data_IF_314270001633
#
_entry.id   IF_314270001633
#
_cell.length_a   1.000
_cell.length_b   1.000
_cell.length_c   1.000
_cell.angle_alpha   90.00
_cell.angle_beta   90.00
_cell.angle_gamma   90.00
#
_symmetry.space_group_name_H-M   'P 1'
#
loop_
_entity.id
_entity.type
_entity.pdbx_description
1 polymer ?
#
# COMPACT_ATOMS: atom_id res chain seq x y z
N UNK A 1 36.31 -4.09 -0.15
CA UNK A 1 35.24 -3.33 0.95
C UNK A 1 34.30 -3.05 0.48
N UNK A 2 33.16 -4.03 0.63
CA UNK A 2 31.96 -3.51 0.13
C UNK A 2 31.11 -2.86 1.48
N UNK A 3 30.83 -1.40 1.92
CA UNK A 3 30.52 -1.15 2.85
C UNK A 3 28.95 -1.37 2.52
N UNK A 4 28.46 -1.73 3.67
CA UNK A 4 27.19 -2.26 4.28
C UNK A 4 26.86 -1.41 4.81
N UNK A 5 25.65 -0.56 3.50
CA UNK A 5 24.94 0.41 4.00
C UNK A 5 23.63 0.12 4.07
N UNK A 6 23.00 -1.09 5.03
CA UNK A 6 22.21 -1.17 5.82
C UNK A 6 21.88 -0.56 6.89
N UNK A 7 21.86 1.11 6.65
CA UNK A 7 20.98 1.64 7.86
C UNK A 7 19.41 1.09 8.00
N UNK A 8 19.28 0.21 8.77
CA UNK A 8 18.16 0.35 9.42
C UNK A 8 17.47 1.09 10.16
N UNK A 9 15.95 1.58 9.75
CA UNK A 9 14.93 1.97 10.99
C UNK A 9 15.82 1.95 12.41
N UNK A 10 16.45 3.30 13.03
CA UNK A 10 17.14 2.38 14.54
C UNK A 10 16.14 1.45 15.24
N UNK A 11 16.90 0.79 16.21
CA UNK A 11 16.35 -0.17 16.86
C UNK A 11 15.01 0.43 17.43
N UNK A 12 14.86 1.41 17.86
CA UNK A 12 13.86 2.23 18.37
C UNK A 12 12.48 2.37 17.99
N UNK A 13 12.25 2.43 16.47
CA UNK A 13 11.22 2.80 15.78
C UNK A 13 10.83 1.56 14.85
N UNK A 14 9.45 1.26 15.52
CA UNK A 14 8.87 0.38 14.45
C UNK A 14 7.84 0.85 14.07
N UNK A 15 7.75 0.23 12.57
CA UNK A 15 6.80 0.77 11.64
C UNK A 15 5.98 -0.54 11.48
N UNK A 16 4.65 -0.50 11.61
CA UNK A 16 2.90 -1.00 10.97
C UNK A 16 2.80 -1.22 9.70
N UNK A 17 3.47 -2.27 9.42
CA UNK A 17 2.78 -3.02 7.77
C UNK A 17 1.66 -3.88 7.00
N UNK A 18 0.66 -2.69 6.91
CA UNK A 18 -0.39 -3.32 6.40
C UNK A 18 -0.58 -3.84 5.35
N UNK A 19 -0.61 -5.15 5.29
CA UNK A 19 -1.22 -6.50 4.38
C UNK A 19 -2.29 -6.66 4.33
N UNK A 20 -3.32 -6.02 3.09
CA UNK A 20 -4.75 -6.00 2.89
C UNK A 20 -4.85 -7.67 2.51
N UNK A 21 -5.63 -8.23 2.73
CA UNK A 21 -5.28 -9.84 2.17
C UNK A 21 -6.53 -10.28 1.89
N UNK A 22 -6.73 -11.09 0.81
CA UNK A 22 -7.44 -11.74 0.18
C UNK A 22 -7.21 -12.81 -0.64
N UNK A 23 -7.29 -14.19 -0.07
CA UNK A 23 -6.60 -15.61 -0.82
C UNK A 23 -5.30 -15.52 -0.96
N UNK A 24 -4.58 -15.09 -0.76
CA UNK A 24 -3.05 -15.00 -0.83
C UNK A 24 -1.88 -16.17 0.18
N UNK A 25 -2.69 -16.76 0.23
CA UNK A 25 -2.24 -18.27 0.58
C UNK A 25 -0.95 -19.19 0.33
N UNK A 26 -0.22 -18.59 -0.87
CA UNK A 26 0.77 -18.94 -1.85
C UNK A 26 1.78 -17.67 -1.87
N UNK A 27 1.08 -16.49 -1.51
CA UNK A 27 2.23 -15.33 -1.38
C UNK A 27 2.62 -15.00 -0.34
N UNK A 28 1.86 -15.35 1.12
CA UNK A 28 1.91 -14.59 2.37
C UNK A 28 3.22 -15.20 2.74
N UNK A 29 3.98 -16.45 2.92
CA UNK A 29 5.11 -17.10 3.49
C UNK A 29 6.42 -16.14 2.73
N UNK A 30 6.37 -15.92 1.32
CA UNK A 30 7.69 -15.66 0.95
C UNK A 30 7.39 -13.87 1.27
N UNK A 31 6.24 -13.03 1.56
CA UNK A 31 6.14 -12.24 2.41
C UNK A 31 6.31 -11.26 3.26
N UNK A 32 6.10 -12.45 4.15
CA UNK A 32 6.36 -12.52 5.94
C UNK A 32 7.55 -13.06 6.42
N UNK A 33 8.46 -14.05 5.45
CA UNK A 33 9.84 -14.26 6.16
C UNK A 33 10.80 -13.42 5.78
N UNK A 34 10.55 -12.50 4.85
CA UNK A 34 11.19 -11.51 4.08
C UNK A 34 11.22 -10.07 4.96
N UNK A 35 10.06 -10.38 5.66
CA UNK A 35 10.10 -8.45 6.10
C UNK A 35 10.92 -8.32 7.34
N UNK A 36 11.74 -6.92 6.83
CA UNK A 36 13.00 -6.78 7.58
C UNK A 36 12.87 -6.20 9.21
N UNK A 37 13.74 -6.69 9.85
CA UNK A 37 13.76 -6.06 11.26
C UNK A 37 13.34 -4.44 11.61
N UNK A 38 12.78 -4.98 12.75
CA UNK A 38 11.79 -3.28 12.67
C UNK A 38 10.84 -2.84 12.63
N UNK A 39 10.16 -3.69 11.28
CA UNK A 39 8.74 -4.03 10.42
C UNK A 39 8.23 -4.67 10.70
N UNK A 40 6.84 -4.73 11.52
CA UNK A 40 5.65 -5.44 12.00
C UNK A 40 4.45 -5.74 10.83
N UNK A 41 4.36 -7.02 10.38
CA UNK A 41 3.43 -7.27 9.62
C UNK A 41 1.86 -7.22 10.21
N UNK A 42 0.90 -6.79 10.11
CA UNK A 42 -0.30 -6.66 10.08
C UNK A 42 -1.16 -7.12 9.14
N UNK A 43 -1.21 -8.58 8.49
CA UNK A 43 -2.28 -9.17 8.05
C UNK A 43 -3.52 -9.12 8.09
N UNK A 44 -4.21 -7.93 6.91
CA UNK A 44 -5.91 -7.91 7.21
C UNK A 44 -6.57 -9.15 6.19
N UNK A 45 -7.21 -9.95 6.81
CA UNK A 45 -7.90 -11.47 6.53
C UNK A 45 -9.43 -10.51 5.71
N UNK A 46 -9.67 -9.62 4.30
CA UNK A 46 -10.77 -9.50 4.36
C UNK A 46 -11.48 -10.55 3.41
N UNK A 47 -11.70 -11.74 4.25
CA UNK A 47 -13.02 -12.94 4.31
C UNK A 47 -11.90 -14.02 3.23
N UNK A 48 -10.54 -14.06 3.48
CA UNK A 48 -10.25 -15.35 2.24
C UNK A 48 -10.89 -16.69 3.29
N UNK A 49 -10.36 -17.79 1.92
CA UNK A 49 -10.91 -19.03 2.00
C UNK A 49 -10.07 -20.11 1.76
N UNK A 50 -8.57 -19.81 1.46
CA UNK A 50 -7.47 -20.37 0.93
C UNK A 50 -6.19 -20.72 2.35
N UNK A 51 -6.87 -20.03 3.51
CA UNK A 51 -6.22 -20.58 4.79
C UNK A 51 -4.99 -19.51 5.09
N UNK A 52 -5.32 -18.47 4.48
CA UNK A 52 -4.68 -17.19 4.30
C UNK A 52 -4.22 -16.47 5.68
N UNK A 53 -5.46 -16.40 6.73
CA UNK A 53 -4.99 -16.06 8.11
C UNK A 53 -4.50 -17.07 8.76
N UNK A 54 -4.63 -18.25 9.00
CA UNK A 54 -3.50 -19.26 9.54
C UNK A 54 -2.53 -19.15 9.24
N UNK A 55 -1.60 -19.06 8.06
CA UNK A 55 -0.74 -18.89 7.50
C UNK A 55 0.43 -17.70 8.31
N UNK A 56 -0.67 -16.82 8.09
CA UNK A 56 -0.11 -15.42 8.60
C UNK A 56 0.41 -15.16 10.06
N UNK A 57 -0.86 -16.44 10.78
CA UNK A 57 -0.31 -16.18 12.35
C UNK A 57 1.04 -17.37 12.51
N UNK A 58 1.37 -18.37 11.67
CA UNK A 58 2.01 -19.46 11.65
C UNK A 58 3.70 -18.56 11.41
N UNK A 59 3.58 -17.61 10.54
CA UNK A 59 4.63 -16.78 10.34
C UNK A 59 4.52 -15.35 11.29
N UNK A 60 4.12 -15.48 12.74
CA UNK A 60 4.04 -14.34 13.49
C UNK A 60 3.38 -12.84 13.13
N UNK A 61 2.98 -12.67 12.15
CA UNK A 61 2.33 -11.47 11.76
C UNK A 61 1.20 -11.72 13.08
N UNK A 62 0.47 -10.07 12.96
CA UNK A 62 -0.61 -9.51 13.72
C UNK A 62 -1.68 -9.96 12.57
N UNK A 63 -2.73 -10.87 12.95
CA UNK A 63 -3.75 -10.88 12.01
C UNK A 63 -5.41 -10.54 12.24
N UNK A 64 -5.82 -9.74 11.71
CA UNK A 64 -6.93 -8.51 11.64
C UNK A 64 -8.21 -9.20 10.73
N UNK A 65 -9.15 -9.60 11.05
CA UNK A 65 -10.06 -9.66 10.60
C UNK A 65 -11.16 -8.91 10.23
N UNK A 66 -11.00 -8.67 8.85
CA UNK A 66 -12.11 -7.24 8.54
C UNK A 66 -13.60 -8.11 7.73
N UNK A 67 -14.58 -7.92 7.94
CA UNK A 67 -15.92 -8.68 7.30
C UNK A 67 -16.45 -7.61 6.51
N UNK A 68 -16.40 -6.50 6.39
CA UNK A 68 -17.01 -5.43 5.03
C UNK A 68 -15.48 -5.92 3.98
N UNK A 69 -15.98 -6.51 3.18
CA UNK A 69 -15.50 -6.68 1.93
C UNK A 69 -14.88 -5.07 0.96
N UNK A 70 -13.86 -5.58 0.79
CA UNK A 70 -12.88 -4.25 0.22
C UNK A 70 -12.03 -3.65 0.75
N UNK A 71 -10.88 -3.44 -0.33
CA UNK A 71 -9.69 -2.55 -0.13
C UNK A 71 -9.58 -1.71 1.21
N UNK A 72 -10.28 -0.96 0.89
CA UNK A 72 -9.91 0.62 1.89
C UNK A 72 -10.65 0.05 2.74
N UNK A 73 -11.30 -0.95 3.23
CA UNK A 73 -12.07 -1.82 4.32
C UNK A 73 -11.11 -2.02 4.95
N UNK A 74 -10.07 -3.00 4.34
CA UNK A 74 -9.06 -3.83 5.02
C UNK A 74 -7.87 -2.96 5.24
N UNK A 75 -7.65 -1.90 4.51
CA UNK A 75 -6.64 -0.62 4.81
C UNK A 75 -7.26 0.24 6.37
N UNK A 76 -8.50 0.31 5.86
CA UNK A 76 -8.87 0.91 7.53
C UNK A 76 -8.98 -0.04 8.81
N UNK A 77 -9.22 -1.04 8.91
CA UNK A 77 -8.67 -1.90 9.65
C UNK A 77 -7.74 -2.22 10.22
N UNK A 78 -6.55 -2.19 9.18
CA UNK A 78 -5.33 -2.47 9.59
C UNK A 78 -4.90 -1.28 10.28
N UNK A 79 -5.08 0.42 9.74
CA UNK A 79 -5.15 1.32 10.32
C UNK A 79 -5.21 1.59 11.85
N UNK A 80 -6.38 1.24 12.15
CA UNK A 80 -7.03 1.44 13.63
C UNK A 80 -6.34 0.17 14.08
N UNK A 81 -6.09 -1.22 13.74
CA UNK A 81 -5.31 -1.91 14.85
C UNK A 81 -3.67 -1.42 15.17
N UNK A 82 -3.16 -0.88 14.24
CA UNK A 82 -1.93 -0.26 14.28
C UNK A 82 -1.19 0.66 15.44
N UNK A 83 -0.09 0.46 16.45
CA UNK A 83 0.11 1.43 16.82
C UNK A 83 1.25 1.99 16.95
N UNK A 84 1.86 2.14 16.14
CA UNK A 84 3.34 2.28 15.59
C UNK A 84 2.69 3.54 15.33
N UNK A 85 3.87 4.96 15.33
CA UNK A 85 3.85 5.98 14.70
C UNK A 85 3.55 6.51 12.95
N UNK A 86 4.88 5.97 12.36
CA UNK A 86 4.58 5.18 11.09
C UNK A 86 4.21 4.16 10.32
N UNK A 87 3.09 3.99 9.35
CA UNK A 87 2.58 3.26 9.24
C UNK A 87 2.88 2.44 7.72
N UNK A 88 2.99 1.39 7.05
CA UNK A 88 3.45 1.23 5.56
C UNK A 88 2.07 0.66 5.00
N UNK A 89 1.72 0.54 3.72
CA UNK A 89 0.53 -0.71 3.09
C UNK A 89 1.64 -1.10 2.16
N UNK A 90 1.49 -2.39 2.04
CA UNK A 90 1.66 -2.81 1.25
C UNK A 90 0.64 -4.24 0.52
N UNK A 91 0.71 -4.74 -1.33
CA UNK A 91 0.27 -5.87 -1.66
C UNK A 91 0.64 -6.92 -0.99
N UNK A 92 -0.09 -7.71 -0.52
CA UNK A 92 0.63 -9.56 0.00
C UNK A 92 0.33 -10.26 -1.01
N UNK A 93 0.53 -9.58 -2.22
CA UNK A 93 0.99 -10.75 -3.84
C UNK A 93 2.13 -10.87 -3.85
N UNK A 94 3.05 -10.27 -3.04
CA UNK A 94 4.98 -10.91 -3.22
C UNK A 94 5.44 -10.01 -4.93
N UNK A 95 4.21 -9.24 -5.01
CA UNK A 95 4.45 -7.81 -6.34
C UNK A 95 5.88 -7.32 -5.94
N UNK A 96 5.72 -7.05 -4.63
CA UNK A 96 6.88 -6.04 -3.54
C UNK A 96 7.44 -6.67 -2.91
N UNK A 97 8.95 -6.49 -2.98
CA UNK A 97 9.65 -6.51 -1.58
C UNK A 97 9.32 -6.60 -0.31
N UNK A 98 8.99 -6.79 0.54
CA UNK A 98 9.29 -6.06 1.79
C UNK A 98 11.05 -5.25 2.48
N UNK A 99 11.81 -6.14 1.59
CA UNK A 99 12.97 -5.70 1.72
C UNK A 99 12.95 -4.04 0.87
N UNK A 100 12.11 -3.32 0.33
CA UNK A 100 12.16 -2.35 -0.54
C UNK A 100 11.12 -1.12 0.56
N UNK A 101 11.21 -2.04 1.27
CA UNK A 101 10.15 -0.91 2.77
C UNK A 101 10.95 0.44 3.40
N UNK A 102 11.78 -0.52 3.60
CA UNK A 102 12.70 1.35 3.97
C UNK A 102 12.81 2.47 2.58
N UNK A 103 13.02 2.08 1.66
CA UNK A 103 12.49 3.10 0.55
C UNK A 103 11.54 4.01 0.77
N UNK A 104 10.51 3.62 1.12
CA UNK A 104 9.30 4.20 1.41
C UNK A 104 8.82 5.17 2.74
N UNK A 105 9.21 4.51 4.04
CA UNK A 105 9.65 4.50 5.60
C UNK A 105 10.52 5.30 5.80
N UNK A 106 11.69 5.22 5.84
CA UNK A 106 12.95 6.40 6.18
C UNK A 106 12.19 7.62 6.14
N UNK A 107 11.70 8.23 5.09
CA UNK A 107 11.67 9.72 4.62
C UNK A 107 10.48 10.40 5.43
N UNK A 108 9.62 9.26 5.85
CA UNK A 108 8.54 9.01 6.68
C UNK A 108 8.58 9.44 7.92
N UNK A 109 9.84 8.44 8.24
CA UNK A 109 10.37 8.07 9.59
C UNK A 109 11.37 9.55 10.15
N UNK A 110 12.10 9.96 8.97
CA UNK A 110 12.90 11.27 9.35
C UNK A 110 12.15 12.27 9.33
N UNK A 111 11.08 12.02 9.04
CA UNK A 111 10.03 13.54 8.92
C UNK A 111 9.72 14.83 7.78
N UNK A 112 10.70 14.14 6.65
CA UNK A 112 10.91 14.98 5.88
C UNK A 112 9.61 14.87 4.36
N UNK A 113 9.44 13.70 4.71
CA UNK A 113 7.97 13.37 3.47
C UNK A 113 6.62 13.16 4.83
N UNK A 114 5.33 13.74 4.42
CA UNK A 114 4.23 13.07 5.00
C UNK A 114 3.37 11.63 4.79
N UNK A 115 3.67 11.90 3.15
CA UNK A 115 3.29 10.25 2.66
C UNK A 115 4.42 9.98 1.21
N UNK A 116 4.85 8.89 1.33
CA UNK A 116 6.01 8.65 0.14
C UNK A 116 5.16 7.47 -0.13
N UNK A 117 5.11 7.63 -1.44
CA UNK A 117 4.69 6.30 -2.49
C UNK A 117 5.49 5.68 -3.41
N UNK A 118 5.90 4.45 -3.63
CA UNK A 118 6.82 3.42 -4.40
C UNK A 118 6.04 3.10 -5.97
N UNK A 119 6.97 4.37 -6.68
CA UNK A 119 6.56 4.06 -8.20
C UNK A 119 6.75 2.65 -8.50
N UNK A 120 6.25 2.29 -9.13
CA UNK A 120 6.54 1.02 -9.77
C UNK A 120 7.22 0.84 -10.61
N UNK A 121 8.76 0.25 -10.77
CA UNK A 121 9.08 -0.26 -11.61
C UNK A 121 9.20 -1.47 -12.07
N UNK A 122 8.57 -1.52 -13.03
CA UNK A 122 8.00 -2.60 -12.67
C UNK A 122 9.08 -3.93 -14.26
N UNK A 123 9.07 -4.98 -13.45
CA UNK A 123 9.54 -6.15 -14.63
C UNK A 123 8.76 -6.05 -15.93
N UNK A 124 9.78 -6.78 -17.18
CA UNK A 124 8.72 -7.18 -17.95
C UNK A 124 7.63 -7.93 -17.77
N UNK A 125 6.08 -7.99 -17.98
CA UNK A 125 5.31 -8.93 -17.68
C UNK A 125 5.17 -9.12 -16.73
N UNK A 126 5.07 -7.92 -15.58
CA UNK A 126 4.43 -7.86 -14.20
C UNK A 126 3.41 -6.70 -13.95
N UNK A 127 3.54 -5.65 -15.22
CA UNK A 127 2.13 -4.94 -14.87
C UNK A 127 1.87 -5.08 -16.52
N UNK A 128 0.13 -5.15 -16.52
CA UNK A 128 -0.68 -5.19 -17.89
C UNK A 128 -0.34 -3.92 -18.72
N UNK A 129 -0.27 -3.93 -19.62
CA UNK A 129 -0.05 -2.18 -20.45
C UNK A 129 -1.46 -1.69 -20.35
N UNK A 130 -2.63 -2.08 -20.57
CA UNK A 130 -3.70 -1.11 -20.16
C UNK A 130 -3.62 -0.91 -19.02
N UNK A 131 -3.81 -1.36 -17.70
CA UNK A 131 -3.46 -1.14 -16.34
C UNK A 131 -2.71 0.53 -16.24
N UNK A 132 -0.99 0.14 -16.96
CA UNK A 132 -0.41 0.89 -16.56
C UNK A 132 -1.01 2.40 -17.62
N UNK A 133 -1.08 2.68 -18.51
CA UNK A 133 -2.03 3.34 -19.34
C UNK A 133 -3.01 4.55 -18.37
N UNK A 134 -3.91 3.05 -17.79
CA UNK A 134 -4.68 3.97 -17.10
C UNK A 134 -4.56 4.53 -15.36
N UNK A 135 -3.42 4.19 -14.58
CA UNK A 135 -2.67 4.56 -13.74
C UNK A 135 -1.79 5.88 -14.21
N UNK A 136 -1.26 6.17 -15.85
CA UNK A 136 -0.74 7.12 -16.07
C UNK A 136 -1.50 8.50 -16.21
N UNK A 137 -2.90 8.09 -16.67
CA UNK A 137 -4.11 9.31 -16.80
C UNK A 137 -4.46 9.47 -15.30
N UNK A 138 -4.47 8.56 -14.36
CA UNK A 138 -5.24 8.93 -12.92
C UNK A 138 -3.56 9.95 -12.55
N UNK A 139 -2.71 9.38 -12.58
CA UNK A 139 -1.18 10.20 -12.11
C UNK A 139 -1.67 11.79 -12.85
N UNK A 140 -1.76 11.81 -14.19
CA UNK A 140 -2.01 12.99 -14.49
C UNK A 140 -3.25 14.09 -13.65
N UNK A 141 -4.14 13.60 -13.54
CA UNK A 141 -5.72 14.15 -13.47
C UNK A 141 -4.99 14.56 -11.98
N UNK A 142 -4.34 13.56 -10.89
CA UNK A 142 -4.12 13.30 -9.75
C UNK A 142 -2.98 15.18 -9.47
N UNK A 143 -2.06 14.87 -10.24
CA UNK A 143 -0.91 16.25 -10.67
C UNK A 143 -1.60 17.14 -10.89
N UNK A 144 -2.66 17.52 -11.72
CA UNK A 144 -3.11 18.73 -12.17
C UNK A 144 -4.24 19.51 -10.93
N UNK A 145 -4.55 18.46 -9.78
CA UNK A 145 -5.84 19.06 -9.28
C UNK A 145 -4.63 19.44 -7.85
N UNK A 146 -3.39 18.60 -7.93
CA UNK A 146 -2.70 18.59 -6.39
C UNK A 146 -1.46 19.35 -6.11
N UNK A 147 -0.66 19.68 -8.14
CA UNK A 147 0.72 20.04 -8.00
C UNK A 147 1.42 19.19 -7.70
N UNK A 148 1.04 18.06 -7.07
CA UNK A 148 2.05 17.08 -6.33
C UNK A 148 3.37 16.35 -7.98
N UNK A 149 4.04 16.18 -7.92
CA UNK A 149 4.46 15.35 -9.05
C UNK A 149 4.71 14.17 -8.86
N UNK A 150 3.33 13.17 -8.41
CA UNK A 150 3.61 11.73 -8.72
C UNK A 150 3.69 10.81 -9.97
N UNK A 151 3.89 10.10 -10.47
CA UNK A 151 3.78 9.12 -11.47
C UNK A 151 2.97 8.05 -11.41
N UNK A 152 3.26 7.53 -10.25
CA UNK A 152 2.29 6.22 -10.01
C UNK A 152 1.49 6.48 -8.80
N UNK A 153 -0.01 5.88 -8.51
CA UNK A 153 -0.48 5.57 -7.05
C UNK A 153 -0.32 4.29 -6.85
N UNK A 154 1.33 4.11 -6.08
CA UNK A 154 1.64 2.79 -6.03
C UNK A 154 0.88 2.18 -5.28
N UNK A 155 1.38 0.89 -4.82
CA UNK A 155 0.44 0.11 -3.74
C UNK A 155 1.31 0.21 -2.94
N UNK A 156 2.83 0.05 -2.62
CA UNK A 156 3.60 0.42 -1.38
C UNK A 156 3.53 1.68 -0.99
N UNK A 157 3.42 1.96 -0.10
CA UNK A 157 3.37 3.41 0.61
C UNK A 157 3.02 3.74 2.57
N UNK A 158 4.25 4.40 2.99
CA UNK A 158 4.20 5.31 4.30
C UNK A 158 3.87 6.54 4.50
N UNK A 159 3.02 6.89 5.55
CA UNK A 159 2.59 7.34 6.08
C UNK A 159 2.85 7.84 7.62
N UNK A 160 2.78 8.93 8.23
CA UNK A 160 2.46 9.28 9.51
C UNK A 160 1.10 8.83 10.35
N UNK A 161 0.93 7.79 11.03
CA UNK A 161 -0.71 6.94 11.63
C UNK A 161 -1.62 8.14 11.73
N UNK A 162 -0.98 9.18 12.83
CA UNK A 162 -2.30 10.01 12.93
C UNK A 162 -2.69 11.34 12.13
N UNK A 163 -1.91 11.63 11.51
CA UNK A 163 -1.98 12.25 10.37
C UNK A 163 -2.97 11.73 9.20
N UNK A 164 -3.18 10.45 8.88
CA UNK A 164 -3.85 9.84 8.29
C UNK A 164 -5.28 9.17 8.89
N UNK A 165 -4.99 9.31 10.33
CA UNK A 165 -6.80 9.78 10.78
C UNK A 165 -7.37 10.33 11.00
N UNK A 166 -6.27 11.91 11.06
CA UNK A 166 -6.82 13.19 10.96
C UNK A 166 -7.49 13.38 9.54
N UNK A 167 -7.71 12.70 8.53
CA UNK A 167 -8.02 12.83 7.11
C UNK A 167 -9.42 12.26 7.10
N UNK A 168 -9.74 11.59 8.19
CA UNK A 168 -10.93 11.39 8.00
C UNK A 168 -11.30 10.46 7.08
N UNK A 169 -10.83 9.02 6.37
CA UNK A 169 -10.93 8.82 5.13
C UNK A 169 -11.96 7.69 5.38
N UNK A 170 -13.14 7.92 4.14
CA UNK A 170 -14.31 7.42 4.37
C UNK A 170 -14.56 6.31 2.91
N UNK A 171 -13.79 6.01 2.28
CA UNK A 171 -13.43 5.16 0.88
C UNK A 171 -13.16 4.07 1.39
N UNK A 172 -14.12 2.67 1.44
CA UNK A 172 -13.71 1.37 1.60
C UNK A 172 -13.58 0.46 0.88
N UNK A 173 -13.47 1.33 -0.75
CA UNK A 173 -13.33 0.18 -1.78
C UNK A 173 -11.84 0.61 -2.11
N UNK A 174 -11.76 0.25 -3.60
CA UNK A 174 -11.16 0.83 -4.73
C UNK A 174 -10.27 2.26 -4.93
N UNK A 175 -11.30 3.14 -4.24
CA UNK A 175 -10.70 4.94 -4.05
C UNK A 175 -9.96 4.84 -2.48
N UNK A 176 -9.22 4.01 -1.61
CA UNK A 176 -8.91 4.54 -0.48
C UNK A 176 -7.34 5.05 -1.02
N UNK A 177 -6.33 4.57 -1.96
CA UNK A 177 -5.35 5.12 -2.03
C UNK A 177 -5.56 6.42 -2.67
N UNK A 178 -6.50 6.59 -3.90
CA UNK A 178 -6.53 7.93 -4.33
C UNK A 178 -7.10 8.93 -3.10
N UNK A 179 -8.10 8.85 -2.46
CA UNK A 179 -8.77 9.74 -1.27
C UNK A 179 -7.68 10.22 -0.54
N UNK A 180 -6.32 9.37 -0.05
CA UNK A 180 -5.30 9.64 0.77
C UNK A 180 -4.68 10.72 0.38
N UNK A 181 -4.51 10.53 -1.04
CA UNK A 181 -3.59 11.53 -2.06
C UNK A 181 -3.77 12.81 -2.39
N UNK A 182 -5.55 12.94 -2.84
CA UNK A 182 -5.96 14.10 -2.74
C UNK A 182 -6.63 14.75 -1.18
N UNK A 183 -6.89 13.98 -0.32
CA UNK A 183 -6.98 14.81 1.24
C UNK A 183 -5.73 14.94 2.12
N UNK A 184 -4.55 14.33 1.54
CA UNK A 184 -3.39 14.61 1.70
C UNK A 184 -2.97 16.12 1.60
N UNK A 185 -2.97 16.09 0.09
CA UNK A 185 -2.86 17.06 -0.83
C UNK A 185 -3.34 18.70 -0.54
N UNK A 186 -4.41 18.54 -0.27
CA UNK A 186 -5.51 19.40 -0.09
C UNK A 186 -5.18 19.82 1.86
N UNK A 187 -4.74 19.05 2.62
CA UNK A 187 -3.94 19.30 3.53
C UNK A 187 -2.38 19.87 3.79
N UNK A 188 -2.19 20.12 2.52
CA UNK A 188 -0.30 20.45 2.33
C UNK A 188 0.65 19.33 2.70
N UNK A 189 -0.07 18.30 2.76
CA UNK A 189 1.19 17.66 2.81
C UNK A 189 2.14 17.68 2.09
N UNK A 190 3.72 16.74 2.21
CA UNK A 190 4.53 16.73 1.39
C UNK A 190 4.75 15.37 1.35
N UNK A 191 4.07 15.27 0.14
CA UNK A 191 3.81 14.09 -1.04
C UNK A 191 4.87 14.24 -2.51
N UNK A 192 5.71 12.56 -1.99
CA UNK A 192 6.55 12.33 -2.81
C UNK A 192 6.60 10.89 -3.31
N UNK A 193 7.30 10.57 -4.41
CA UNK A 193 7.71 8.97 -4.91
C UNK A 193 8.78 8.95 -4.96
N UNK A 194 8.95 7.49 -4.60
CA UNK A 194 10.88 6.88 -5.04
C UNK A 194 10.20 5.59 -5.95
N UNK A 195 11.17 5.54 -6.71
CA UNK A 195 11.19 4.10 -7.65
C UNK A 195 11.09 2.83 -6.60
N UNK A 196 10.46 2.04 -7.06
CA UNK A 196 10.59 0.46 -6.29
C UNK A 196 10.43 -0.64 -7.11
N UNK A 197 11.03 -1.34 -6.96
CA UNK A 197 11.05 -2.95 -7.69
C UNK A 197 9.24 -3.33 -7.82
N UNK A 198 9.13 -3.68 -8.86
CA UNK A 198 7.64 -4.10 -9.09
C UNK A 198 7.83 -5.87 -10.11
N UNK A 199 8.01 -7.09 -9.35
CA UNK A 199 7.47 -8.42 -9.75
C UNK A 199 6.11 -8.89 -10.36
N UNK A 200 6.52 -9.68 -11.11
CA UNK A 200 5.29 -10.35 -11.31
C UNK A 200 4.76 -11.21 -10.20
N UNK A 201 2.91 -11.13 -9.83
CA UNK A 201 2.54 -11.33 -8.60
C UNK A 201 2.54 -12.87 -8.11
N UNK A 202 2.51 -13.32 -7.23
CA UNK A 202 2.23 -14.68 -6.54
C UNK A 202 0.28 -14.74 -7.44
N UNK A 203 0.11 -15.81 -7.48
CA UNK A 203 -1.59 -16.02 -7.78
C UNK A 203 -2.13 -15.14 -8.65
N UNK A 204 -3.19 -15.20 -8.56
CA UNK A 204 -4.03 -14.06 -9.50
C UNK A 204 -4.85 -13.28 -9.07
N UNK A 205 -4.94 -11.90 -9.74
CA UNK A 205 -5.31 -11.09 -9.50
C UNK A 205 -6.57 -10.55 -9.52
N UNK A 206 -7.58 -10.00 -8.32
CA UNK A 206 -8.90 -9.82 -8.14
C UNK A 206 -8.90 -8.49 -8.71
N UNK A 207 -8.48 -7.68 -9.01
CA UNK A 207 -8.74 -6.68 -9.61
C UNK A 207 -8.34 -6.38 -11.02
N UNK A 208 -7.03 -6.24 -11.36
CA UNK A 208 -6.62 -5.76 -12.74
C UNK A 208 -6.61 -7.30 -14.03
N UNK A 209 -7.16 -8.36 -12.95
CA UNK A 209 -6.99 -9.78 -13.75
C UNK A 209 -8.52 -9.87 -14.33
N UNK A 210 -9.48 -9.28 -13.69
CA UNK A 210 -10.88 -9.32 -13.79
C UNK A 210 -11.66 -7.74 -14.35
N UNK A 211 -12.56 -8.06 -15.14
CA UNK A 211 -13.46 -7.01 -16.07
C UNK A 211 -14.20 -6.08 -14.95
N UNK A 212 -14.88 -7.35 -14.20
CA UNK A 212 -15.63 -6.90 -12.60
C UNK A 212 -14.78 -6.13 -11.58
N UNK A 213 -13.37 -6.27 -11.42
CA UNK A 213 -12.55 -5.48 -10.66
C UNK A 213 -12.27 -4.38 -11.11
N UNK A 214 -12.07 -4.51 -12.30
CA UNK A 214 -11.57 -3.21 -13.49
C UNK A 214 -12.26 -1.85 -13.43
N UNK A 215 -13.93 -2.73 -13.22
CA UNK A 215 -15.09 -1.59 -13.59
C UNK A 215 -15.44 -0.92 -12.18
N UNK A 216 -15.19 -2.11 -11.37
CA UNK A 216 -15.11 -1.61 -9.39
C UNK A 216 -14.34 -0.38 -8.91
N UNK A 217 -13.28 -1.07 -9.67
CA UNK A 217 -12.22 0.19 -9.16
C UNK A 217 -12.24 1.33 -9.94
N UNK A 218 -12.35 1.88 -11.43
CA UNK A 218 -12.44 2.44 -12.17
C UNK A 218 -13.76 3.63 -11.62
N UNK A 219 -15.06 2.88 -11.20
CA UNK A 219 -15.86 3.21 -10.64
C UNK A 219 -16.00 4.34 -9.43
N UNK A 220 -15.07 3.73 -8.37
CA UNK A 220 -14.38 4.00 -7.01
C UNK A 220 -13.74 5.12 -7.33
N UNK A 221 -12.84 5.14 -8.48
CA UNK A 221 -12.03 6.13 -8.45
C UNK A 221 -12.58 7.51 -8.56
N UNK A 222 -13.33 7.04 -9.97
CA UNK A 222 -14.27 8.14 -10.71
C UNK A 222 -15.09 8.87 -9.61
N UNK A 223 -15.60 8.16 -8.71
CA UNK A 223 -16.58 8.60 -7.12
C UNK A 223 -15.55 9.52 -6.34
N UNK A 224 -14.50 9.39 -6.40
CA UNK A 224 -13.55 10.36 -5.21
C UNK A 224 -13.68 11.45 -6.22
N UNK A 225 -12.87 11.17 -7.66
CA UNK A 225 -12.14 12.35 -7.99
C UNK A 225 -13.52 13.40 -8.93
N UNK A 226 -14.78 13.11 -8.23
CA UNK A 226 -15.83 14.06 -8.13
C UNK A 226 -16.13 14.32 -7.03
N UNK A 227 -16.01 13.63 -6.10
CA UNK A 227 -16.13 14.56 -4.55
C UNK A 227 -15.29 15.08 -3.76
N UNK A 228 -14.12 14.85 -4.36
CA UNK A 228 -12.99 15.61 -3.73
C UNK A 228 -12.68 16.93 -5.12
N UNK A 229 -13.28 17.56 -4.94
CA UNK A 229 -13.02 18.75 -6.39
C UNK A 229 -11.93 20.13 -5.20
#
# INVERSE_FOLDING_TARGET
MTTDAASAIGSDRTVDVILPTLDEAGALPWVLTRMPPGYRPIVVDNGSTDGSADIARGHGAQVVVESRRGFGAACYAGLLASTSTVIAFMDADASLDPEDLDVVCTPVVDGTADLLMGARAAQPGAWPWHARQANQLLARKIRRRTGSRISDLGPMRAVNRLRLLDLDMTDRGFGWPLEMVLKGAHQGWRIEERPVPYRPRIGKSKVSGTVRGTLRAGRDMGRILRELR
#
